data_IF_534323028944
#
_entry.id   IF_534323028944
#
_cell.length_a   1.000
_cell.length_b   1.000
_cell.length_c   1.000
_cell.angle_alpha   90.00
_cell.angle_beta   90.00
_cell.angle_gamma   90.00
#
_symmetry.space_group_name_H-M   'P 1'
#
loop_
_entity.id
_entity.type
_entity.pdbx_description
1 polymer ?
#
# COMPACT_ATOMS: atom_id res chain seq x y z
N UNK A 1 -5.90 7.26 23.25
CA UNK A 1 -4.72 7.94 22.82
C UNK A 1 -6.19 9.22 21.73
N UNK A 2 -6.18 10.37 22.24
CA UNK A 2 -6.65 11.26 21.57
C UNK A 2 -6.24 11.00 19.98
N UNK A 3 -7.23 10.84 18.98
CA UNK A 3 -6.78 10.68 17.98
C UNK A 3 -7.23 11.83 16.63
N UNK A 4 -7.43 13.03 17.63
CA UNK A 4 -8.49 14.30 17.14
C UNK A 4 -7.70 15.14 16.15
N UNK A 5 -6.31 15.34 16.15
CA UNK A 5 -5.58 16.00 14.94
C UNK A 5 -4.44 15.15 14.25
N UNK A 6 -4.61 14.88 12.98
CA UNK A 6 -2.80 14.66 11.94
C UNK A 6 -2.92 16.57 11.68
N UNK A 7 -1.65 16.57 11.73
CA UNK A 7 -1.12 17.63 11.61
C UNK A 7 0.44 17.26 10.48
N UNK A 8 0.31 17.93 9.17
CA UNK A 8 1.20 17.45 7.98
C UNK A 8 2.23 18.23 8.44
N UNK A 9 2.91 16.64 8.25
CA UNK A 9 4.47 16.73 9.19
C UNK A 9 5.67 18.04 8.05
N UNK A 10 6.25 18.44 8.83
CA UNK A 10 6.96 19.75 8.14
C UNK A 10 8.33 19.30 7.17
N UNK A 11 9.11 19.87 6.43
CA UNK A 11 10.42 19.65 5.73
C UNK A 11 11.23 18.33 7.22
N UNK A 12 11.17 19.17 7.90
CA UNK A 12 12.51 17.88 9.40
C UNK A 12 11.67 16.39 9.32
N UNK A 13 9.93 15.88 9.18
CA UNK A 13 9.93 14.52 8.93
C UNK A 13 9.91 14.17 7.72
N UNK A 14 10.06 14.84 6.45
CA UNK A 14 10.69 14.56 5.58
C UNK A 14 11.74 13.84 5.05
N UNK A 15 13.00 14.94 5.60
CA UNK A 15 14.95 14.29 6.11
C UNK A 15 14.35 13.54 6.77
N UNK A 16 14.11 13.11 7.63
CA UNK A 16 13.59 11.87 9.09
C UNK A 16 13.41 10.83 8.28
N UNK A 17 12.23 11.44 7.15
CA UNK A 17 11.89 9.78 6.87
C UNK A 17 12.78 9.42 5.44
N UNK A 18 13.17 10.34 4.76
CA UNK A 18 14.40 9.60 3.94
C UNK A 18 15.72 8.92 4.26
N UNK A 19 16.34 10.38 5.66
CA UNK A 19 17.32 9.18 6.55
C UNK A 19 16.91 7.65 6.84
N UNK A 20 15.71 8.03 7.04
CA UNK A 20 15.39 6.49 7.98
C UNK A 20 14.74 4.89 6.63
N UNK A 21 14.34 5.64 5.64
CA UNK A 21 14.41 5.13 4.90
C UNK A 21 15.54 4.49 4.01
N UNK A 22 16.00 5.34 3.89
CA UNK A 22 17.87 4.87 3.21
C UNK A 22 18.51 3.95 4.09
N UNK A 23 18.70 4.03 5.91
CA UNK A 23 18.99 3.41 6.63
C UNK A 23 18.91 1.92 6.49
N UNK A 24 16.81 1.95 6.33
CA UNK A 24 16.39 0.58 6.24
C UNK A 24 16.45 -0.02 5.01
N UNK A 25 16.81 0.71 4.02
CA UNK A 25 16.66 0.62 2.65
C UNK A 25 18.38 -0.29 2.91
N UNK A 26 19.14 -0.13 3.09
CA UNK A 26 20.85 -0.48 3.28
C UNK A 26 20.79 -1.98 4.08
N UNK A 27 19.99 -1.97 5.22
CA UNK A 27 19.43 -3.05 6.15
C UNK A 27 18.73 -4.52 5.18
N UNK A 28 17.66 -3.63 4.03
CA UNK A 28 16.81 -4.72 3.68
C UNK A 28 17.70 -5.51 2.41
N UNK A 29 18.47 -4.39 1.77
CA UNK A 29 19.51 -4.47 0.81
C UNK A 29 20.60 -5.71 0.67
N UNK A 30 21.01 -5.53 2.73
CA UNK A 30 22.17 -6.50 2.68
C UNK A 30 21.30 -8.00 3.47
N UNK A 31 19.78 -7.87 2.97
CA UNK A 31 19.53 -8.88 4.06
C UNK A 31 18.90 -9.82 2.50
N UNK A 32 18.34 -8.87 1.59
CA UNK A 32 17.92 -9.55 0.22
C UNK A 32 18.19 -8.95 -0.92
N UNK A 33 17.85 -9.51 -2.04
CA UNK A 33 17.98 -8.68 -3.78
C UNK A 33 16.61 -7.87 -3.96
N UNK A 34 16.84 -6.82 -3.90
CA UNK A 34 15.73 -6.00 -4.37
C UNK A 34 15.44 -5.67 -5.46
N UNK A 35 14.70 -5.88 -6.08
CA UNK A 35 14.51 -5.65 -7.42
C UNK A 35 13.16 -4.62 -7.98
N UNK A 36 13.19 -3.52 -8.41
CA UNK A 36 12.27 -2.09 -8.34
C UNK A 36 11.81 -2.47 -9.99
N UNK A 37 10.40 -2.84 -10.37
CA UNK A 37 10.53 -2.92 -11.59
C UNK A 37 9.46 -1.50 -11.71
N UNK A 38 9.56 -0.59 -12.28
CA UNK A 38 8.15 0.23 -12.83
C UNK A 38 7.78 0.02 -14.03
N UNK A 39 6.36 0.11 -14.32
CA UNK A 39 5.57 -0.08 -15.27
C UNK A 39 4.71 0.91 -15.46
N UNK A 40 4.86 2.47 -15.16
CA UNK A 40 4.37 3.46 -15.41
C UNK A 40 4.41 3.32 -17.43
N UNK A 41 4.09 3.34 -18.10
CA UNK A 41 4.10 3.37 -19.52
C UNK A 41 4.67 4.90 -19.55
N UNK A 42 4.08 5.76 -18.73
CA UNK A 42 4.89 7.03 -19.21
C UNK A 42 6.35 7.78 -18.39
N UNK A 43 6.57 6.77 -17.44
CA UNK A 43 8.15 6.85 -16.86
C UNK A 43 8.29 8.11 -15.96
N UNK A 44 6.76 8.82 -15.41
CA UNK A 44 6.91 9.85 -14.53
C UNK A 44 7.04 9.58 -12.90
N UNK A 45 7.35 10.62 -12.27
CA UNK A 45 7.49 10.06 -10.95
C UNK A 45 5.74 10.43 -10.35
N UNK A 46 5.41 9.64 -8.89
CA UNK A 46 4.10 9.66 -8.45
C UNK A 46 3.67 11.01 -8.51
N UNK A 47 2.11 11.23 -8.86
CA UNK A 47 1.73 12.68 -8.51
C UNK A 47 2.21 13.50 -7.59
N UNK A 48 2.96 14.74 -8.28
CA UNK A 48 3.03 15.89 -7.11
C UNK A 48 1.93 16.03 -5.53
N UNK A 49 0.86 16.05 -6.51
CA UNK A 49 -0.28 15.99 -5.41
C UNK A 49 -0.81 14.87 -4.70
N UNK A 50 -1.93 14.25 -4.16
CA UNK A 50 -2.46 13.57 -3.36
C UNK A 50 -2.70 12.72 -4.09
N UNK A 51 -1.94 11.27 -3.56
CA UNK A 51 -2.04 9.82 -4.47
C UNK A 51 -2.50 9.02 -3.12
N UNK A 52 -2.70 8.00 -3.18
CA UNK A 52 -3.04 7.01 -2.47
C UNK A 52 -1.99 5.75 -2.94
N UNK A 53 -1.44 5.30 -2.58
CA UNK A 53 -0.46 3.95 -2.66
C UNK A 53 -0.78 2.68 -2.04
N UNK A 54 -0.98 1.36 -3.15
CA UNK A 54 -1.85 0.50 -2.47
C UNK A 54 -0.84 -0.82 -2.30
N UNK A 55 -0.95 -1.73 -1.81
CA UNK A 55 0.07 -2.50 -1.88
C UNK A 55 -1.16 -4.23 -1.08
N UNK A 56 -0.33 -5.20 -1.96
CA UNK A 56 -0.60 -6.45 -1.03
C UNK A 56 0.01 -6.38 -0.05
N UNK A 57 -0.25 -7.83 1.41
CA UNK A 57 0.21 -7.87 2.42
C UNK A 57 0.31 -8.98 2.74
N UNK A 58 1.86 -9.54 2.62
CA UNK A 58 2.40 -10.89 3.02
C UNK A 58 3.73 -10.80 4.03
N UNK A 59 3.94 -10.12 4.41
CA UNK A 59 4.86 -9.93 5.49
C UNK A 59 4.84 -8.64 6.16
N UNK A 60 5.40 -8.61 8.00
CA UNK A 60 5.68 -7.45 8.23
C UNK A 60 6.69 -6.75 7.41
N UNK A 61 7.66 -7.17 7.17
CA UNK A 61 8.68 -5.99 6.27
C UNK A 61 8.20 -5.19 5.15
N UNK A 62 6.71 -5.60 4.75
CA UNK A 62 5.85 -4.44 3.44
C UNK A 62 6.00 -3.10 3.73
N UNK A 63 5.52 -2.97 5.01
CA UNK A 63 5.28 -1.66 5.70
C UNK A 63 6.57 -1.19 5.04
N UNK A 64 7.81 -1.35 5.46
CA UNK A 64 9.67 -0.89 5.15
C UNK A 64 9.43 -0.64 3.82
N UNK A 65 9.13 -2.15 2.64
CA UNK A 65 9.58 -2.41 1.49
C UNK A 65 8.18 -0.97 0.72
N UNK A 66 6.93 -0.71 1.38
CA UNK A 66 6.50 0.50 1.27
C UNK A 66 6.36 1.93 1.24
N UNK A 67 7.33 1.91 2.78
CA UNK A 67 8.17 2.99 2.56
C UNK A 67 8.99 3.37 1.62
N UNK A 68 9.99 2.07 1.18
CA UNK A 68 10.89 2.27 -0.15
C UNK A 68 10.77 2.58 -0.99
N UNK A 69 9.63 2.16 -1.46
CA UNK A 69 8.78 2.53 -2.62
C UNK A 69 8.42 3.74 -2.65
N UNK A 70 8.02 4.52 -1.74
CA UNK A 70 7.55 6.24 -1.53
C UNK A 70 8.98 7.14 -1.97
N UNK A 71 9.84 6.44 -1.23
CA UNK A 71 11.18 6.64 -1.33
C UNK A 71 11.88 6.57 -2.79
N UNK A 72 12.02 5.78 -3.35
CA UNK A 72 12.28 5.39 -4.67
C UNK A 72 11.43 6.41 -5.77
N UNK A 73 9.99 6.67 -5.35
CA UNK A 73 9.20 7.67 -6.31
C UNK A 73 9.20 8.99 -6.00
N UNK A 74 10.25 9.31 -5.25
CA UNK A 74 10.74 10.74 -4.54
C UNK A 74 9.49 11.33 -3.62
N UNK A 75 8.69 10.63 -3.08
CA UNK A 75 7.47 11.09 -1.76
C UNK A 75 7.52 10.02 -0.87
N UNK A 76 7.73 10.79 0.43
CA UNK A 76 7.28 10.54 1.75
C UNK A 76 5.74 9.66 1.83
N UNK A 77 5.82 8.23 1.99
CA UNK A 77 4.36 8.06 2.07
C UNK A 77 4.21 7.92 3.95
N UNK A 78 3.14 8.87 3.65
CA UNK A 78 1.83 8.26 5.48
C UNK A 78 1.16 7.01 5.12
N UNK A 79 1.92 6.29 5.73
CA UNK A 79 1.90 4.29 5.87
C UNK A 79 0.50 4.45 7.00
N UNK A 80 -0.50 4.02 6.55
CA UNK A 80 -1.49 3.48 7.51
C UNK A 80 -0.87 2.58 8.31
N UNK A 81 -0.64 1.97 9.53
CA UNK A 81 -0.55 1.29 10.49
C UNK A 81 -1.47 0.98 12.18
N UNK A 82 -1.74 -0.09 12.16
CA UNK A 82 -2.10 -0.61 13.11
C UNK A 82 -1.85 0.02 14.55
N UNK A 83 -3.24 0.77 15.10
CA UNK A 83 -2.69 1.65 16.35
C UNK A 83 -1.58 1.23 17.03
N UNK A 84 -1.60 -0.45 17.40
CA UNK A 84 -0.59 -1.22 18.62
C UNK A 84 0.63 -0.65 18.29
N UNK A 85 1.10 -0.75 17.24
CA UNK A 85 2.14 -0.38 16.85
C UNK A 85 2.87 1.37 16.81
N UNK A 86 1.99 2.14 17.73
CA UNK A 86 1.99 3.21 18.14
C UNK A 86 2.02 3.31 19.54
N UNK A 87 1.66 2.04 19.74
CA UNK A 87 1.70 2.09 21.37
C UNK A 87 3.13 1.78 22.06
N UNK A 88 4.22 1.43 21.13
CA UNK A 88 5.46 0.46 21.22
C UNK A 88 6.08 2.18 21.94
N UNK A 89 7.29 1.79 22.99
CA UNK A 89 7.43 3.05 23.19
C UNK A 89 8.76 3.70 22.61
N UNK A 90 9.73 3.05 21.50
CA UNK A 90 10.42 3.91 20.72
C UNK A 90 9.73 3.93 19.10
N UNK A 91 8.78 3.08 18.94
CA UNK A 91 8.29 2.85 17.32
C UNK A 91 7.53 3.74 17.32
N UNK A 92 6.42 4.30 18.22
CA UNK A 92 5.84 5.07 18.20
C UNK A 92 5.78 6.14 18.29
N UNK A 93 6.79 6.37 18.80
CA UNK A 93 7.72 8.67 18.95
C UNK A 93 7.54 8.75 17.85
N UNK A 94 8.35 7.43 16.49
CA UNK A 94 9.01 7.58 15.64
C UNK A 94 7.79 8.12 14.01
N UNK A 95 6.62 6.75 14.50
CA UNK A 95 5.96 6.94 13.09
C UNK A 95 5.12 8.09 13.41
N UNK A 96 4.49 8.34 14.24
CA UNK A 96 4.41 10.09 14.57
C UNK A 96 4.71 10.83 13.92
N UNK A 97 5.95 11.24 14.33
CA UNK A 97 7.05 12.15 13.70
C UNK A 97 6.99 11.96 11.96
N UNK A 98 6.77 10.60 11.72
CA UNK A 98 6.96 10.26 10.39
C UNK A 98 5.21 10.53 9.73
N UNK A 99 4.64 11.45 10.51
CA UNK A 99 2.96 11.26 9.82
C UNK A 99 2.30 9.80 9.38
N UNK A 100 2.59 9.09 9.94
CA UNK A 100 1.95 7.64 9.52
C UNK A 100 0.89 7.93 10.43
N UNK A 101 -0.22 7.48 10.31
CA UNK A 101 -1.60 7.09 10.22
C UNK A 101 -2.18 6.30 11.50
N UNK A 102 -2.73 6.19 12.26
CA UNK A 102 -3.10 4.90 13.47
C UNK A 102 -3.94 4.30 12.91
N UNK A 103 -4.33 2.73 12.30
CA UNK A 103 -5.61 2.65 12.35
C UNK A 103 -6.13 2.13 13.21
N UNK A 104 -7.12 2.41 13.98
CA UNK A 104 -7.55 1.42 15.34
C UNK A 104 -8.80 0.93 14.95
N UNK A 105 -8.87 -0.32 15.43
CA UNK A 105 -9.92 -1.42 14.80
C UNK A 105 -11.04 -1.23 15.69
N UNK A 106 -12.42 -1.15 15.05
CA UNK A 106 -13.75 -1.19 15.95
C UNK A 106 -14.64 -0.02 14.79
N UNK A 107 -15.88 -0.02 14.50
CA UNK A 107 -16.81 0.49 13.63
C UNK A 107 -16.68 2.28 13.29
N UNK A 108 -16.62 2.67 14.93
CA UNK A 108 -16.30 4.34 14.48
C UNK A 108 -14.28 4.96 14.47
N UNK A 109 -13.95 3.94 14.85
CA UNK A 109 -12.46 4.49 14.35
C UNK A 109 -11.69 3.86 13.46
N UNK A 110 -11.89 3.37 12.49
CA UNK A 110 -11.79 2.96 11.09
C UNK A 110 -12.73 4.24 10.40
N UNK A 111 -13.34 4.68 10.57
CA UNK A 111 -13.81 5.82 10.22
C UNK A 111 -13.17 7.31 10.38
N UNK A 112 -12.90 7.16 11.48
CA UNK A 112 -11.40 8.16 12.17
C UNK A 112 -9.90 8.28 11.59
N UNK A 113 -10.05 6.87 11.22
CA UNK A 113 -8.67 6.81 10.16
C UNK A 113 -8.61 7.19 9.17
N UNK A 114 -9.54 6.84 8.27
CA UNK A 114 -9.83 7.42 6.84
C UNK A 114 -10.24 9.22 7.14
N UNK A 115 -10.92 9.95 7.98
CA UNK A 115 -10.74 10.52 8.03
C UNK A 115 -9.36 11.60 8.32
N UNK A 116 -8.61 10.51 8.72
CA UNK A 116 -7.17 11.33 9.05
C UNK A 116 -6.27 11.46 7.85
N UNK A 117 -6.29 9.82 7.07
CA UNK A 117 -6.15 9.96 5.74
C UNK A 117 -6.42 10.93 4.64
N UNK A 118 -7.60 11.51 4.71
CA UNK A 118 -8.16 12.51 4.04
C UNK A 118 -7.41 13.72 4.39
N UNK A 119 -7.45 13.84 5.47
CA UNK A 119 -6.90 15.43 5.81
C UNK A 119 -5.33 15.47 5.45
N UNK A 120 -4.71 14.23 5.51
CA UNK A 120 -3.56 14.13 4.89
C UNK A 120 -3.17 14.30 3.19
N UNK A 121 -4.04 13.76 2.66
CA UNK A 121 -4.21 14.07 1.11
C UNK A 121 -4.49 15.17 0.36
N UNK A 122 -5.40 15.83 1.42
CA UNK A 122 -5.73 17.45 1.52
C UNK A 122 -4.93 18.49 1.15
N UNK A 123 -3.89 18.26 2.65
CA UNK A 123 -2.24 18.72 2.22
C UNK A 123 -1.45 18.01 1.10
N UNK A 124 -2.05 17.59 0.34
CA UNK A 124 -1.31 17.60 -0.79
C UNK A 124 -0.06 16.08 -0.38
N UNK A 125 -0.68 15.00 0.32
CA UNK A 125 0.28 14.10 0.63
C UNK A 125 0.16 12.81 0.59
N UNK A 126 1.26 11.91 -0.08
CA UNK A 126 0.87 10.71 -0.55
C UNK A 126 0.86 9.87 0.66
N UNK A 127 -0.34 8.94 0.75
CA UNK A 127 -0.84 7.71 1.82
C UNK A 127 -0.33 6.46 1.24
N UNK A 128 -0.03 5.95 2.19
CA UNK A 128 -0.06 3.80 1.77
C UNK A 128 -0.58 3.19 2.79
N UNK A 129 -1.36 2.67 2.35
CA UNK A 129 -2.05 1.06 2.65
C UNK A 129 -1.84 0.08 2.38
N UNK A 130 -2.69 -0.77 2.81
CA UNK A 130 -2.80 -2.01 2.47
C UNK A 130 -3.99 -2.26 2.65
N UNK A 131 -4.55 -2.65 1.75
CA UNK A 131 -6.66 -2.97 1.29
C UNK A 131 -7.30 -4.08 1.62
N UNK A 132 -5.94 -5.28 1.92
CA UNK A 132 -6.71 -6.58 2.71
C UNK A 132 -6.55 -6.07 4.22
N UNK A 133 -5.70 -4.80 4.73
CA UNK A 133 -5.83 -4.37 6.10
C UNK A 133 -5.44 -5.61 7.32
N UNK A 134 -5.27 -6.48 6.87
CA UNK A 134 -4.04 -8.25 7.11
C UNK A 134 -3.09 -8.03 6.50
N UNK A 135 -2.07 -8.86 7.14
CA UNK A 135 -1.36 -9.64 6.56
C UNK A 135 -1.92 -11.22 5.89
N UNK A 136 -2.07 -11.81 4.58
CA UNK A 136 -2.93 -12.36 3.69
C UNK A 136 -2.49 -13.95 4.89
N UNK A 137 -3.42 -14.31 4.67
CA UNK A 137 -3.80 -15.87 4.53
C UNK A 137 -3.46 -17.20 3.98
N UNK A 138 -3.51 -16.40 2.60
CA UNK A 138 -3.64 -17.44 1.78
C UNK A 138 -2.12 -18.21 1.91
N UNK A 139 -2.26 -19.59 1.91
CA UNK A 139 -0.67 -19.94 1.77
C UNK A 139 0.26 -19.89 0.76
N UNK A 140 -0.15 -19.46 -0.35
CA UNK A 140 0.27 -19.40 -1.62
C UNK A 140 0.68 -17.94 -1.63
N UNK A 141 0.29 -17.08 -0.74
CA UNK A 141 0.79 -15.44 -0.47
C UNK A 141 0.28 -14.95 -1.45
N UNK A 142 -1.29 -15.07 -2.04
CA UNK A 142 -2.10 -14.27 -2.89
C UNK A 142 -2.82 -13.31 -2.17
N UNK A 143 -2.75 -11.99 -2.90
CA UNK A 143 -3.59 -10.89 -2.34
C UNK A 143 -4.80 -11.50 -2.23
N UNK A 144 -5.06 -10.88 -0.58
CA UNK A 144 -6.91 -11.73 -0.41
C UNK A 144 -7.86 -10.35 -0.53
N UNK A 145 -9.24 -10.60 -0.86
CA UNK A 145 -10.51 -9.58 -0.67
C UNK A 145 -10.39 -8.30 -0.12
N UNK A 146 -10.20 -6.84 -0.92
CA UNK A 146 -9.10 -6.07 -0.08
C UNK A 146 -11.17 -5.34 0.73
N UNK A 147 -10.43 -4.15 1.64
CA UNK A 147 -11.71 -3.61 2.16
C UNK A 147 -12.16 -2.26 1.09
N UNK A 148 -12.98 -1.81 1.61
CA UNK A 148 -13.76 -0.34 0.58
C UNK A 148 -12.58 0.60 1.02
N UNK A 149 -11.80 0.69 2.20
CA UNK A 149 -11.51 1.66 2.89
C UNK A 149 -10.99 3.01 1.50
N UNK A 150 -9.50 2.43 0.76
CA UNK A 150 -9.08 2.57 -0.13
C UNK A 150 -9.93 3.62 -1.24
N UNK A 151 -10.98 2.90 -1.66
CA UNK A 151 -12.08 3.29 -2.76
C UNK A 151 -12.90 4.76 -2.03
N UNK A 152 -13.08 4.05 -1.18
CA UNK A 152 -13.69 5.50 -0.51
C UNK A 152 -12.89 6.69 -0.59
N UNK A 153 -11.87 6.53 0.14
CA UNK A 153 -10.70 7.47 0.28
C UNK A 153 -10.27 8.30 -0.94
N UNK A 154 -10.14 7.47 -1.90
CA UNK A 154 -10.22 8.24 -3.33
C UNK A 154 -11.27 8.57 -3.79
N UNK A 155 -12.97 7.90 -3.48
CA UNK A 155 -13.51 9.00 -3.92
C UNK A 155 -13.95 10.08 -3.21
N UNK A 156 -13.47 10.69 -2.06
CA UNK A 156 -14.29 11.29 -1.30
C UNK A 156 -12.95 12.36 -1.28
N UNK A 157 -11.41 12.08 -2.07
CA UNK A 157 -10.66 13.28 -2.24
C UNK A 157 -10.19 13.45 -3.53
N UNK A 158 -11.06 12.70 -4.43
CA UNK A 158 -10.18 12.70 -5.73
C UNK A 158 -8.52 12.23 -6.09
N UNK A 159 -8.20 11.95 -4.75
CA UNK A 159 -6.66 11.19 -5.16
C UNK A 159 -6.35 9.62 -5.75
N UNK A 160 -5.90 9.72 -6.58
CA UNK A 160 -5.81 8.27 -7.47
C UNK A 160 -5.43 7.53 -6.91
N UNK A 161 -5.39 6.17 -7.19
CA UNK A 161 -5.06 5.16 -6.14
C UNK A 161 -3.74 4.39 -7.36
N UNK A 162 -2.47 4.21 -6.55
CA UNK A 162 -1.05 3.63 -7.49
C UNK A 162 -1.15 2.20 -6.98
N UNK A 163 -1.61 1.14 -7.70
CA UNK A 163 -1.34 -0.30 -7.32
C UNK A 163 0.58 -0.54 -7.12
N UNK A 164 0.90 -1.28 -6.08
CA UNK A 164 2.19 -1.41 -5.44
C UNK A 164 2.44 -3.05 -5.84
N UNK A 165 2.99 -3.87 -6.16
CA UNK A 165 2.97 -5.34 -6.47
C UNK A 165 4.42 -5.69 -5.35
N UNK A 166 4.25 -6.44 -4.24
CA UNK A 166 5.69 -6.74 -3.15
C UNK A 166 5.46 -8.11 -3.40
N UNK A 167 6.81 -8.72 -4.00
CA UNK A 167 6.95 -10.29 -4.17
C UNK A 167 8.42 -10.65 -3.38
N UNK A 168 7.59 -11.94 -2.62
CA UNK A 168 8.65 -12.30 -1.87
C UNK A 168 9.04 -11.71 -0.32
N UNK A 169 8.53 -10.94 -0.03
CA UNK A 169 8.53 -10.29 1.23
C UNK A 169 8.94 -11.30 2.14
N UNK A 170 7.90 -12.18 2.33
CA UNK A 170 7.61 -13.01 3.31
C UNK A 170 8.60 -14.19 3.65
N UNK A 171 9.65 -14.30 2.15
CA UNK A 171 10.78 -15.04 2.79
C UNK A 171 11.94 -13.91 3.59
N UNK A 172 12.19 -12.68 3.84
CA UNK A 172 12.95 -12.07 4.60
C UNK A 172 12.60 -11.28 5.73
N UNK A 173 11.30 -11.26 6.20
CA UNK A 173 10.36 -11.62 7.42
C UNK A 173 9.43 -12.47 7.75
N UNK A 174 9.32 -13.57 7.84
CA UNK A 174 8.12 -14.34 8.44
C UNK A 174 7.91 -14.41 9.70
N UNK A 175 6.81 -15.03 10.07
CA UNK A 175 5.91 -14.80 11.56
C UNK A 175 6.23 -15.63 12.36
N UNK A 176 7.20 -16.41 11.95
CA UNK A 176 7.96 -17.54 13.55
C UNK A 176 9.77 -16.88 13.09
N UNK A 177 10.27 -16.99 13.94
CA UNK A 177 11.93 -17.26 14.08
C UNK A 177 12.64 -15.90 12.89
N UNK A 178 12.35 -15.00 13.67
CA UNK A 178 12.69 -13.19 13.32
C UNK A 178 14.48 -13.26 12.87
N UNK A 179 15.05 -13.76 14.10
CA UNK A 179 16.45 -13.58 14.00
C UNK A 179 16.92 -14.79 12.99
N UNK A 180 16.66 -15.63 13.36
CA UNK A 180 17.35 -16.75 12.68
C UNK A 180 17.22 -16.77 10.79
N UNK A 181 16.03 -16.54 10.93
CA UNK A 181 16.21 -15.85 9.58
C UNK A 181 16.72 -14.62 8.50
N UNK A 182 16.96 -13.59 9.67
CA UNK A 182 17.49 -12.52 9.34
C UNK A 182 18.99 -12.64 9.34
N UNK A 183 19.59 -13.97 9.92
CA UNK A 183 20.97 -14.28 10.13
C UNK A 183 21.11 -14.94 8.69
N UNK A 184 19.99 -15.92 8.28
CA UNK A 184 20.43 -16.99 7.33
C UNK A 184 20.10 -16.40 6.39
N UNK A 185 19.63 -14.97 5.97
CA UNK A 185 19.23 -14.35 4.59
C UNK A 185 20.46 -13.24 4.55
N UNK A 186 21.51 -12.94 5.16
CA UNK A 186 22.56 -12.25 5.12
C UNK A 186 23.32 -13.21 3.81
N UNK A 187 23.23 -14.30 3.96
CA UNK A 187 23.81 -14.80 3.13
C UNK A 187 22.92 -15.64 1.59
N UNK A 188 21.65 -15.85 2.28
CA UNK A 188 21.17 -16.89 0.85
C UNK A 188 20.32 -15.37 -0.03
N UNK A 189 20.27 -14.00 0.88
CA UNK A 189 19.77 -13.08 -0.17
C UNK A 189 18.45 -13.23 -0.68
N UNK A 190 16.99 -13.97 -0.24
CA UNK A 190 16.16 -14.19 -1.24
C UNK A 190 15.61 -12.87 -2.06
N UNK A 191 15.26 -13.14 -3.08
CA UNK A 191 14.80 -11.98 -4.41
C UNK A 191 13.42 -11.47 -3.65
N UNK A 192 13.49 -10.20 -3.64
CA UNK A 192 11.72 -9.35 -3.06
C UNK A 192 11.78 -8.30 -4.44
N UNK A 193 10.95 -8.70 -5.21
CA UNK A 193 10.17 -7.81 -6.24
C UNK A 193 9.56 -6.90 -5.87
N UNK A 194 9.28 -5.80 -6.68
CA UNK A 194 8.43 -4.89 -6.34
C UNK A 194 7.97 -3.90 -7.87
N UNK A 195 6.86 -4.10 -8.16
CA UNK A 195 6.57 -3.16 -8.94
C UNK A 195 5.19 -1.87 -8.56
N UNK A 196 5.24 -0.78 -9.45
CA UNK A 196 4.85 0.20 -9.56
C UNK A 196 4.02 0.07 -10.30
N UNK A 197 2.67 0.40 -10.24
CA UNK A 197 1.46 0.62 -11.34
C UNK A 197 0.94 1.80 -11.98
N UNK A 198 0.14 1.77 -13.18
CA UNK A 198 -0.17 2.89 -13.35
C UNK A 198 -0.99 4.06 -12.16
N UNK A 199 -1.41 5.21 -11.98
CA UNK A 199 -2.40 5.88 -11.55
C UNK A 199 -4.43 5.31 -12.23
N UNK A 200 -4.66 4.93 -10.76
CA UNK A 200 -5.97 5.31 -11.18
C UNK A 200 -6.98 5.69 -10.88
N UNK A 201 -7.65 6.30 -11.39
CA UNK A 201 -9.03 7.57 -11.18
C UNK A 201 -9.74 6.54 -10.86
N UNK A 202 -10.38 6.77 -9.88
CA UNK A 202 -11.46 6.14 -9.36
C UNK A 202 -12.95 6.16 -9.66
N UNK A 203 -12.92 7.94 -9.71
CA UNK A 203 -14.15 8.79 -10.17
C UNK A 203 -14.05 8.09 -11.10
N UNK A 204 -13.28 8.37 -12.20
CA UNK A 204 -13.33 8.23 -13.50
C UNK A 204 -14.00 6.85 -13.98
N UNK A 205 -13.44 6.05 -13.01
CA UNK A 205 -13.91 4.73 -13.17
C UNK A 205 -15.45 4.43 -12.61
N UNK A 206 -15.84 5.41 -11.89
CA UNK A 206 -16.97 5.37 -11.03
C UNK A 206 -18.15 6.02 -11.73
N UNK A 207 -17.70 6.80 -13.10
CA UNK A 207 -18.70 7.52 -13.91
C UNK A 207 -18.96 8.83 -13.77
N UNK A 208 -18.59 9.04 -11.95
CA UNK A 208 -18.83 10.07 -11.23
C UNK A 208 -18.35 11.60 -11.34
N UNK A 209 -18.74 12.59 -11.27
CA UNK A 209 -18.41 14.03 -11.49
C UNK A 209 -19.27 14.48 -10.04
N UNK A 210 -18.62 14.85 -9.50
CA UNK A 210 -18.23 15.90 -8.17
C UNK A 210 -18.83 14.61 -6.64
N UNK A 211 -19.28 15.05 -5.72
CA UNK A 211 -19.62 14.73 -4.09
C UNK A 211 -21.63 13.62 -4.36
N UNK A 212 -20.83 12.93 -5.31
CA UNK A 212 -22.55 12.24 -5.24
C UNK A 212 -22.09 11.14 -4.31
N UNK A 213 -22.80 11.10 -3.90
CA UNK A 213 -23.56 9.39 -2.62
C UNK A 213 -23.13 8.44 -3.34
N UNK A 214 -22.20 7.54 -3.50
CA UNK A 214 -22.26 6.39 -4.18
C UNK A 214 -23.16 5.13 -2.75
N UNK A 215 -23.64 3.90 -3.75
CA UNK A 215 -23.97 2.72 -3.47
C UNK A 215 -22.79 1.91 -3.10
N UNK A 216 -22.73 1.26 -1.63
CA UNK A 216 -21.94 0.27 -1.19
C UNK A 216 -21.96 -0.63 -1.99
N UNK A 217 -22.58 -1.25 -2.90
CA UNK A 217 -22.49 -2.21 -4.54
C UNK A 217 -21.67 -1.66 -4.95
N UNK A 218 -21.61 -0.23 -5.58
CA UNK A 218 -20.84 -0.05 -6.59
C UNK A 218 -19.48 0.38 -5.92
N UNK A 219 -19.22 1.10 -4.89
CA UNK A 219 -18.33 0.96 -3.85
C UNK A 219 -17.71 -0.16 -3.90
N UNK A 220 -18.35 -1.56 -3.32
CA UNK A 220 -17.32 -2.62 -3.76
C UNK A 220 -16.63 -3.16 -4.55
N UNK A 221 -17.43 -3.20 -6.02
CA UNK A 221 -17.21 -3.40 -7.34
C UNK A 221 -16.07 -2.49 -7.72
N UNK A 222 -15.30 -1.54 -7.54
CA UNK A 222 -14.78 -0.54 -7.48
C UNK A 222 -13.63 -0.96 -6.98
N UNK A 223 -13.97 -1.36 -5.39
CA UNK A 223 -12.67 -2.14 -4.78
C UNK A 223 -12.47 -3.39 -5.45
N UNK A 224 -13.10 -4.05 -5.73
CA UNK A 224 -12.73 -5.65 -6.37
C UNK A 224 -12.00 -5.41 -8.06
N UNK A 225 -12.74 -4.06 -8.22
CA UNK A 225 -11.49 -3.71 -9.60
C UNK A 225 -10.02 -3.34 -9.43
N UNK A 226 -9.88 -2.68 -8.27
CA UNK A 226 -8.48 -2.14 -7.59
C UNK A 226 -7.80 -3.32 -7.29
N UNK A 227 -8.67 -4.00 -7.19
CA UNK A 227 -8.10 -5.31 -6.21
C UNK A 227 -7.33 -6.15 -7.34
N UNK A 228 -7.95 -6.59 -8.53
CA UNK A 228 -7.81 -7.21 -9.51
C UNK A 228 -6.74 -6.38 -10.32
N UNK A 229 -6.96 -5.61 -10.69
CA UNK A 229 -5.19 -4.55 -10.86
C UNK A 229 -4.05 -5.21 -10.08
N UNK A 230 -4.24 -4.73 -8.70
CA UNK A 230 -2.90 -5.36 -7.82
C UNK A 230 -2.54 -6.58 -7.91
N UNK A 231 -3.69 -7.96 -8.00
CA UNK A 231 -3.32 -9.08 -8.47
C UNK A 231 -3.00 -9.26 -9.58
N UNK A 232 -3.08 -8.41 -10.79
CA UNK A 232 -2.12 -8.92 -12.16
C UNK A 232 -1.13 -8.33 -11.83
N UNK A 233 -0.96 -7.24 -11.14
CA UNK A 233 0.46 -7.19 -11.61
C UNK A 233 1.47 -8.25 -10.20
N UNK A 234 0.85 -8.52 -9.67
CA UNK A 234 1.49 -9.66 -8.29
C UNK A 234 1.90 -11.02 -9.49
N UNK A 235 0.63 -11.11 -9.94
CA UNK A 235 1.06 -12.02 -11.09
C UNK A 235 2.04 -12.36 -11.85
N UNK A 236 1.75 -11.26 -12.72
CA UNK A 236 3.48 -10.24 -13.73
C UNK A 236 4.46 -11.01 -13.00
N UNK A 237 4.47 -10.20 -11.81
CA UNK A 237 6.07 -10.33 -11.03
C UNK A 237 6.78 -11.39 -10.71
N UNK A 238 5.31 -12.36 -10.32
CA UNK A 238 5.58 -13.78 -10.22
C UNK A 238 5.89 -14.74 -11.35
N UNK A 239 5.22 -14.02 -12.64
CA UNK A 239 5.67 -15.00 -13.97
C UNK A 239 4.59 -15.95 -14.11
N UNK A 240 3.47 -16.18 -13.01
CA UNK A 240 2.31 -17.02 -12.83
C UNK A 240 1.31 -16.62 -13.31
N UNK A 241 0.33 -17.81 -13.33
CA UNK A 241 -1.17 -17.29 -13.95
C UNK A 241 -1.66 -16.75 -12.41
N UNK A 242 -2.58 -15.85 -12.61
CA UNK A 242 -3.29 -14.74 -11.84
C UNK A 242 -3.83 -15.84 -10.66
N UNK A 243 -3.86 -16.17 -9.53
CA UNK A 243 -5.05 -16.86 -8.57
C UNK A 243 -5.53 -16.04 -8.09
N UNK A 244 -7.25 -15.54 -8.32
CA UNK A 244 -8.05 -14.90 -7.53
C UNK A 244 -9.00 -14.94 -6.47
N UNK A 245 -9.07 -14.22 -5.21
CA UNK A 245 -9.34 -14.42 -3.94
C UNK A 245 -11.01 -14.88 -4.23
N UNK A 246 -11.18 -16.05 -3.70
CA UNK A 246 -12.15 -16.67 -3.99
C UNK A 246 -13.44 -15.42 -3.13
N UNK A 247 -14.49 -15.24 -4.40
CA UNK A 247 -15.48 -14.31 -4.24
C UNK A 247 -15.41 -12.95 -5.47
N UNK A 248 -14.26 -13.08 -6.08
CA UNK A 248 -14.01 -11.62 -6.97
C UNK A 248 -14.89 -11.99 -8.30
N UNK A 249 -15.91 -11.33 -8.58
CA UNK A 249 -16.71 -12.13 -9.77
C UNK A 249 -15.76 -12.18 -10.96
N UNK A 250 -16.14 -12.65 -11.81
CA UNK A 250 -15.62 -13.05 -13.18
C UNK A 250 -15.46 -12.26 -14.43
N UNK A 251 -16.69 -11.53 -14.12
CA UNK A 251 -16.79 -10.14 -15.23
C UNK A 251 -15.67 -9.08 -14.72
N UNK A 252 -15.06 -8.94 -13.00
CA UNK A 252 -14.05 -8.01 -12.93
C UNK A 252 -12.92 -8.38 -13.35
N UNK A 253 -12.21 -9.71 -13.16
CA UNK A 253 -11.22 -10.43 -14.31
C UNK A 253 -11.28 -10.50 -15.37
N UNK A 254 -11.96 -10.12 -16.09
CA UNK A 254 -12.03 -10.33 -17.40
C UNK A 254 -11.75 -8.66 -18.05
N UNK A 255 -11.72 -7.21 -17.66
CA UNK A 255 -11.32 -6.31 -17.51
C UNK A 255 -10.43 -5.23 -17.23
N UNK A 256 -9.51 -6.34 -15.75
CA UNK A 256 -8.69 -6.19 -15.38
C UNK A 256 -7.58 -7.27 -16.57
N UNK A 257 -7.78 -8.18 -17.56
CA UNK A 257 -6.97 -8.88 -18.01
C UNK A 257 -6.70 -7.94 -19.05
N UNK A 258 -8.08 -7.64 -19.81
CA UNK A 258 -8.16 -6.43 -21.00
C UNK A 258 -7.13 -4.92 -20.75
N UNK A 259 -7.38 -4.48 -19.62
CA UNK A 259 -7.00 -3.40 -19.32
C UNK A 259 -5.17 -3.88 -19.29
N UNK A 260 -4.88 -5.11 -18.64
CA UNK A 260 -3.03 -5.68 -18.65
C UNK A 260 -2.58 -5.94 -19.67
N UNK A 261 -3.68 -5.90 -21.03
CA UNK A 261 -3.21 -6.08 -22.30
C UNK A 261 -3.02 -5.21 -23.03
N UNK A 262 -3.37 -4.11 -22.56
CA UNK A 262 -3.72 -2.45 -23.52
C UNK A 262 -4.32 -2.50 -24.52
N UNK A 263 -5.66 -3.15 -24.13
CA UNK A 263 -6.74 -3.34 -25.19
C UNK A 263 -8.31 -2.42 -24.42
#
# INVERSE_FOLDING_TARGET
>A
MNVSSWHPPGLRASLLYALLASLLGGVVTSVCRLEFTRRSVRGEALPTGPVIVVANHTSFADGILLALVGRQLGRSLRLMATGGVFGHPVLGPVLRRLGFIPVLRGTSSAADSLRLAATALAAGEAVGLFPEGRITRDPAQWPERSKTGAVRLALRTGAPIVPAALVGAHQVVGKKRFVTRLLRNTIMRPMVRVAVGDPIDVRRLAGVTGDQQLDDELIRRLADEVMAVLVGQVAEVRGEPAAYPLGVPESVLLVAADRAAGR
#
